data_IF_079098972802
#
_entry.id   IF_079098972802
#
_cell.length_a   1.000
_cell.length_b   1.000
_cell.length_c   1.000
_cell.angle_alpha   90.00
_cell.angle_beta   90.00
_cell.angle_gamma   90.00
#
_symmetry.space_group_name_H-M   'P 1'
#
loop_
_entity.id
_entity.type
_entity.pdbx_description
1 polymer ?
#
# COMPACT_ATOMS: atom_id res chain seq x y z
N UNK A 1 -25.74 2.45 5.07
CA UNK A 1 -26.01 3.67 3.59
C UNK A 1 -26.06 2.70 2.46
N UNK A 2 -26.77 3.61 1.45
CA UNK A 2 -26.53 3.24 0.21
C UNK A 2 -25.23 2.99 -0.85
N UNK A 3 -25.50 1.98 -1.86
CA UNK A 3 -24.27 2.40 -3.15
C UNK A 3 -23.45 3.28 -3.22
N UNK A 4 -24.75 4.12 -3.66
CA UNK A 4 -24.50 5.36 -4.47
C UNK A 4 -23.38 6.52 -2.93
N UNK A 5 -24.20 6.23 -2.17
CA UNK A 5 -23.71 7.22 -0.86
C UNK A 5 -22.49 6.90 -0.65
N UNK A 6 -21.88 5.67 -0.91
CA UNK A 6 -20.50 5.14 -0.28
C UNK A 6 -19.74 5.31 -1.86
N UNK A 7 -20.23 5.96 -2.85
CA UNK A 7 -19.36 6.14 -4.30
C UNK A 7 -19.04 7.79 -4.25
N UNK A 8 -20.33 8.36 -3.68
CA UNK A 8 -19.77 9.94 -3.46
C UNK A 8 -18.76 10.26 -2.66
N UNK A 9 -18.87 9.35 -1.80
CA UNK A 9 -17.83 9.41 -0.13
C UNK A 9 -16.64 9.15 -0.85
N UNK A 10 -16.27 7.91 -1.53
CA UNK A 10 -14.99 7.36 -1.95
C UNK A 10 -14.00 7.96 -2.80
N UNK A 11 -15.07 8.74 -3.81
CA UNK A 11 -14.25 9.53 -4.74
C UNK A 11 -14.23 11.09 -4.23
N UNK A 12 -14.32 11.59 -3.36
CA UNK A 12 -13.87 12.91 -2.91
C UNK A 12 -12.86 12.39 -2.04
N UNK A 13 -11.65 12.44 -2.48
CA UNK A 13 -10.03 12.23 -1.47
C UNK A 13 -10.28 13.13 -0.27
N UNK A 14 -11.08 14.28 -0.19
CA UNK A 14 -10.42 15.09 0.76
C UNK A 14 -11.07 14.69 2.04
N UNK A 15 -12.16 13.47 1.94
CA UNK A 15 -12.65 13.12 3.27
C UNK A 15 -11.72 11.88 4.06
N UNK A 16 -10.26 12.14 3.74
CA UNK A 16 -9.76 10.64 3.36
C UNK A 16 -8.06 11.60 3.83
N UNK A 17 -8.45 12.40 5.36
CA UNK A 17 -7.42 13.24 5.98
C UNK A 17 -6.42 12.69 7.32
N UNK A 18 -7.23 12.30 7.95
CA UNK A 18 -6.83 11.04 9.17
C UNK A 18 -7.20 9.62 9.03
N UNK A 19 -6.65 8.47 9.63
CA UNK A 19 -6.78 7.02 9.86
C UNK A 19 -8.60 6.67 10.33
N UNK A 20 -8.67 7.48 11.01
CA UNK A 20 -10.02 7.21 11.34
C UNK A 20 -10.84 7.71 10.23
N UNK A 21 -10.96 8.50 9.09
CA UNK A 21 -11.68 8.85 8.15
C UNK A 21 -11.64 7.42 7.56
N UNK A 22 -10.42 6.73 7.33
CA UNK A 22 -10.44 5.64 6.56
C UNK A 22 -11.32 4.14 7.56
N UNK A 23 -10.87 4.58 8.53
CA UNK A 23 -11.66 3.35 9.19
C UNK A 23 -13.22 3.51 9.19
N UNK A 24 -13.87 5.04 9.50
CA UNK A 24 -15.28 4.79 9.54
C UNK A 24 -15.20 4.83 8.11
N UNK A 25 -15.12 5.12 7.19
CA UNK A 25 -15.26 4.55 5.82
C UNK A 25 -15.68 3.56 5.25
N UNK A 26 -14.73 2.55 6.35
CA UNK A 26 -14.87 1.14 6.27
C UNK A 26 -15.95 0.27 6.77
N UNK A 27 -16.19 1.10 7.95
CA UNK A 27 -17.32 0.19 8.97
C UNK A 27 -18.32 0.60 8.03
N UNK A 28 -18.98 1.71 7.27
CA UNK A 28 -20.11 2.27 6.55
C UNK A 28 -20.39 0.91 5.34
N UNK A 29 -18.56 0.58 4.37
CA UNK A 29 -19.37 -0.50 3.56
C UNK A 29 -19.55 -1.39 4.25
N UNK A 30 -18.99 -1.92 5.36
CA UNK A 30 -18.61 -3.53 5.57
C UNK A 30 -20.03 -4.11 6.19
N UNK A 31 -21.31 -2.58 6.99
CA UNK A 31 -22.18 -2.74 7.26
C UNK A 31 -23.14 -2.80 5.86
N UNK A 32 -23.31 -2.30 4.61
CA UNK A 32 -23.56 -2.12 3.45
C UNK A 32 -23.54 -3.75 2.56
N UNK A 33 -22.33 -4.36 2.56
CA UNK A 33 -22.26 -5.66 1.89
C UNK A 33 -23.25 -6.63 3.32
N UNK A 34 -23.25 -6.77 4.05
CA UNK A 34 -24.30 -7.46 4.61
C UNK A 34 -25.25 -7.92 4.38
N UNK A 35 -25.86 -6.91 3.89
CA UNK A 35 -27.18 -7.12 3.08
C UNK A 35 -27.69 -6.29 1.22
N UNK A 36 -26.23 -5.71 0.89
CA UNK A 36 -26.63 -4.51 -0.09
C UNK A 36 -25.74 -5.13 -1.37
N UNK A 37 -25.60 -6.67 -1.40
CA UNK A 37 -25.16 -6.93 -2.37
C UNK A 37 -26.17 -8.19 -3.31
N UNK A 38 -25.61 -8.36 -4.45
CA UNK A 38 -26.63 -9.04 -5.11
C UNK A 38 -26.39 -10.88 -4.90
N UNK A 39 -24.91 -10.78 -4.54
CA UNK A 39 -23.76 -12.28 -4.23
C UNK A 39 -22.81 -12.47 -4.10
N UNK A 40 -22.30 -12.70 -3.41
CA UNK A 40 -21.10 -13.14 -2.85
C UNK A 40 -20.34 -14.26 -4.02
N UNK A 41 -19.82 -14.48 -4.56
CA UNK A 41 -18.88 -15.45 -5.22
C UNK A 41 -17.63 -15.85 -5.01
N UNK A 42 -17.50 -17.29 -4.75
CA UNK A 42 -16.21 -17.94 -4.43
C UNK A 42 -15.75 -18.30 -5.45
N UNK A 43 -13.53 -18.26 -4.96
CA UNK A 43 -13.09 -18.46 -5.92
C UNK A 43 -12.84 -19.67 -6.35
N UNK A 44 -12.81 -20.28 -7.80
CA UNK A 44 -12.83 -21.74 -7.71
C UNK A 44 -11.37 -22.46 -7.76
N UNK A 45 -10.37 -21.50 -7.90
CA UNK A 45 -8.82 -22.20 -8.04
C UNK A 45 -8.39 -21.50 -6.38
N UNK A 46 -8.50 -20.39 -5.51
CA UNK A 46 -8.42 -20.66 -4.93
C UNK A 46 -9.68 -19.86 -3.42
N UNK A 47 -10.10 -20.66 -2.42
CA UNK A 47 -11.41 -20.61 -1.88
C UNK A 47 -11.76 -19.58 -1.31
N UNK A 48 -10.13 -19.27 -0.42
CA UNK A 48 -10.45 -18.24 0.56
C UNK A 48 -10.86 -16.97 -0.46
N UNK A 49 -10.85 -16.68 -1.48
CA UNK A 49 -11.11 -15.39 -2.23
C UNK A 49 -12.40 -15.51 -2.65
N UNK A 50 -12.75 -14.68 -2.61
CA UNK A 50 -14.26 -13.80 -2.73
C UNK A 50 -14.38 -12.98 -3.62
N UNK A 51 -15.20 -12.62 -4.37
CA UNK A 51 -16.01 -11.65 -5.49
C UNK A 51 -17.52 -11.19 -4.72
N UNK A 52 -17.07 -9.66 -4.67
CA UNK A 52 -18.84 -9.16 -4.17
C UNK A 52 -19.67 -8.70 -5.60
N UNK A 53 -20.50 -9.47 -6.06
CA UNK A 53 -21.58 -8.82 -6.99
C UNK A 53 -22.77 -7.59 -6.50
N UNK A 54 -22.43 -6.87 -6.97
CA UNK A 54 -23.29 -5.65 -6.76
C UNK A 54 -24.72 -5.95 -7.35
N UNK A 55 -25.63 -4.66 -6.61
CA UNK A 55 -26.87 -4.85 -7.24
C UNK A 55 -26.82 -3.93 -8.30
N UNK A 56 -28.70 -3.66 -8.90
CA UNK A 56 -28.44 -2.74 -10.02
C UNK A 56 -28.20 -1.57 -10.33
N UNK A 57 -28.24 -1.12 -8.52
CA UNK A 57 -27.78 0.30 -8.64
C UNK A 57 -25.98 0.78 -8.54
N UNK A 58 -25.22 -0.66 -8.87
CA UNK A 58 -23.67 -1.30 -8.95
C UNK A 58 -23.67 -1.18 -10.19
N UNK A 59 -24.32 -1.40 -11.00
CA UNK A 59 -24.52 -2.24 -12.41
C UNK A 59 -24.27 -3.48 -12.52
N UNK A 60 -24.34 -4.47 -10.99
CA UNK A 60 -23.74 -5.71 -11.21
C UNK A 60 -22.77 -5.59 -11.24
N UNK A 61 -21.66 -4.73 -11.13
CA UNK A 61 -20.47 -5.03 -11.38
C UNK A 61 -19.82 -6.18 -10.15
N UNK A 62 -18.38 -6.88 -10.40
CA UNK A 62 -17.83 -7.14 -9.52
C UNK A 62 -16.59 -6.54 -8.80
N UNK A 63 -16.81 -6.91 -7.87
CA UNK A 63 -15.35 -6.39 -7.38
C UNK A 63 -14.41 -6.88 -7.63
N UNK A 64 -13.24 -6.52 -7.53
CA UNK A 64 -12.20 -7.30 -7.61
C UNK A 64 -11.67 -8.48 -6.27
N UNK A 65 -10.32 -9.56 -6.30
CA UNK A 65 -10.99 -10.32 -5.76
C UNK A 65 -10.38 -9.84 -4.03
N UNK A 66 -10.91 -10.19 -3.04
CA UNK A 66 -11.03 -10.18 -1.35
C UNK A 66 -10.88 -11.72 -0.81
N UNK A 67 -9.78 -11.29 -0.02
CA UNK A 67 -8.61 -12.67 0.78
C UNK A 67 -10.31 -12.43 2.06
N UNK A 68 -10.81 -13.68 2.25
CA UNK A 68 -11.88 -13.80 3.56
C UNK A 68 -11.04 -14.04 4.45
N UNK A 69 -10.43 -14.64 4.53
CA UNK A 69 -9.57 -14.87 5.91
C UNK A 69 -8.85 -13.77 6.41
N UNK A 70 -8.89 -12.37 5.54
CA UNK A 70 -8.11 -11.32 6.20
C UNK A 70 -9.37 -10.02 6.32
N UNK A 71 -10.42 -10.04 5.29
CA UNK A 71 -11.42 -8.95 5.37
C UNK A 71 -12.19 -9.30 6.47
N UNK A 72 -12.45 -8.46 7.52
CA UNK A 72 -13.06 -8.42 8.54
C UNK A 72 -15.05 -8.12 8.16
N UNK A 73 -15.44 -8.72 8.85
CA UNK A 73 -17.13 -8.50 8.39
C UNK A 73 -17.53 -7.37 9.69
N UNK A 74 -18.34 -6.77 9.82
CA UNK A 74 -19.28 -5.72 10.15
C UNK A 74 -18.98 -5.75 11.88
N UNK A 75 -19.35 -7.56 12.15
CA UNK A 75 -19.39 -7.26 13.96
C UNK A 75 -17.81 -7.41 14.59
N UNK A 76 -17.78 -8.00 13.76
CA UNK A 76 -15.41 -7.85 14.42
C UNK A 76 -14.69 -6.94 14.14
N UNK A 77 -15.19 -6.19 12.86
CA UNK A 77 -14.38 -5.02 12.62
C UNK A 77 -14.22 -3.77 13.79
N UNK A 78 -15.34 -3.63 15.08
CA UNK A 78 -15.03 -2.83 15.78
C UNK A 78 -14.59 -2.88 16.71
N UNK A 79 -14.19 -4.24 17.64
CA UNK A 79 -13.60 -4.78 18.46
C UNK A 79 -12.00 -4.53 17.74
N UNK A 80 -11.68 -5.32 16.61
CA UNK A 80 -10.48 -5.23 15.78
C UNK A 80 -10.24 -3.54 15.37
N UNK A 81 -10.45 -2.78 15.19
CA UNK A 81 -10.14 -1.42 15.10
C UNK A 81 -9.52 -0.85 16.66
N UNK A 82 -10.64 -0.92 17.73
CA UNK A 82 -9.81 -0.59 19.11
C UNK A 82 -8.58 -1.30 19.55
N UNK A 83 -8.38 -2.50 19.68
CA UNK A 83 -7.15 -3.04 18.94
C UNK A 83 -6.29 -2.93 18.60
N UNK A 84 -5.96 -2.40 16.95
CA UNK A 84 -5.50 -2.16 16.03
C UNK A 84 -5.08 -0.39 16.76
N UNK A 85 -5.98 0.13 17.37
CA UNK A 85 -5.46 1.42 17.88
C UNK A 85 -4.41 1.84 19.46
N UNK A 86 -4.80 0.75 19.95
CA UNK A 86 -4.44 0.24 21.28
C UNK A 86 -2.60 0.02 20.48
N UNK A 87 -2.43 -1.06 19.57
CA UNK A 87 -1.52 -1.54 19.27
C UNK A 87 -0.56 -0.97 18.60
N UNK A 88 -1.13 0.33 17.56
CA UNK A 88 -0.15 1.09 16.92
C UNK A 88 0.11 2.59 18.10
N UNK A 89 -0.59 2.32 18.84
CA UNK A 89 -0.28 3.66 19.97
C UNK A 89 1.11 3.04 20.90
N UNK A 90 0.87 1.57 20.75
CA UNK A 90 1.89 1.16 22.07
C UNK A 90 3.58 1.12 20.40
N UNK A 91 3.39 0.61 19.80
CA UNK A 91 4.51 0.66 18.91
C UNK A 91 5.02 2.17 18.61
N UNK A 92 3.97 3.21 19.05
CA UNK A 92 4.61 4.76 18.71
C UNK A 92 5.93 4.95 20.13
N UNK A 93 5.33 4.12 21.44
CA UNK A 93 5.86 4.57 22.22
C UNK A 93 7.03 3.44 22.09
N UNK A 94 7.31 3.24 21.42
CA UNK A 94 8.71 2.31 21.20
C UNK A 94 8.69 1.11 21.75
N UNK A 95 7.45 0.51 22.48
CA UNK A 95 6.91 -0.47 22.80
C UNK A 95 6.67 -2.19 22.00
N UNK A 96 7.12 -3.23 21.81
CA UNK A 96 7.11 -3.78 21.86
C UNK A 96 5.64 -5.16 21.91
N UNK A 97 4.72 -4.70 21.28
CA UNK A 97 3.20 -5.30 21.34
C UNK A 97 3.42 -6.65 21.21
N UNK A 98 2.50 -7.60 21.48
CA UNK A 98 2.76 -9.01 21.67
C UNK A 98 2.42 -9.76 20.25
N UNK A 99 3.15 -10.54 20.17
CA UNK A 99 3.54 -11.02 18.70
C UNK A 99 1.88 -11.39 17.90
N UNK A 100 0.98 -12.10 18.60
CA UNK A 100 -0.53 -12.36 18.79
C UNK A 100 -1.48 -11.20 18.17
N UNK A 101 -1.00 -9.91 18.37
CA UNK A 101 -1.46 -8.73 17.77
C UNK A 101 -1.14 -8.33 16.36
N UNK A 102 0.07 -8.75 15.85
CA UNK A 102 0.20 -9.22 14.70
C UNK A 102 -0.80 -8.97 13.15
N UNK A 103 -1.32 -9.75 13.44
CA UNK A 103 -2.33 -10.04 12.73
C UNK A 103 -3.44 -9.45 12.71
N UNK A 104 -3.76 -8.77 13.43
CA UNK A 104 -5.12 -7.69 13.81
C UNK A 104 -4.76 -6.54 13.09
N UNK A 105 -2.82 -5.79 13.03
CA UNK A 105 -2.33 -4.90 12.27
C UNK A 105 -2.79 -5.02 10.50
N UNK A 106 -2.16 -6.15 9.95
CA UNK A 106 -2.51 -6.58 8.65
C UNK A 106 -3.51 -6.60 8.38
N UNK A 107 -4.62 -7.30 8.73
CA UNK A 107 -6.28 -7.40 8.82
C UNK A 107 -7.08 -6.14 8.51
N UNK A 108 -6.72 -5.04 9.42
CA UNK A 108 -6.93 -3.69 9.79
C UNK A 108 -6.77 -2.61 8.37
N UNK A 109 -5.52 -2.84 8.49
CA UNK A 109 -4.70 -1.98 6.90
C UNK A 109 -5.60 -2.65 5.68
N UNK A 110 -5.55 -4.21 5.93
CA UNK A 110 -5.67 -4.42 4.31
C UNK A 110 -7.77 -4.37 4.25
N UNK A 111 -8.44 -4.57 5.30
CA UNK A 111 -9.64 -4.31 5.48
C UNK A 111 -10.39 -3.12 4.49
N UNK A 112 -9.77 -1.94 5.56
CA UNK A 112 -9.81 -0.63 5.26
C UNK A 112 -9.20 -0.01 4.08
N UNK A 113 -8.04 -0.60 3.30
CA UNK A 113 -7.91 -0.18 2.24
C UNK A 113 -8.55 -1.17 1.15
N UNK A 114 -9.49 -2.76 1.19
CA UNK A 114 -10.31 -3.17 0.16
C UNK A 114 -11.34 -2.93 0.09
N UNK A 115 -12.02 -2.22 1.02
CA UNK A 115 -12.93 -1.38 1.25
C UNK A 115 -13.24 -0.28 0.30
N UNK A 116 -12.07 0.33 0.21
CA UNK A 116 -12.11 1.35 -0.89
C UNK A 116 -12.00 1.29 -2.05
N UNK A 117 -11.39 -0.24 -2.17
CA UNK A 117 -11.13 -0.55 -3.42
C UNK A 117 -12.25 -1.45 -3.91
N UNK A 118 -12.74 -1.72 -3.77
CA UNK A 118 -14.43 -2.83 -3.55
C UNK A 118 -15.15 -1.71 -3.70
N UNK A 119 -15.62 -0.43 -3.38
CA UNK A 119 -16.11 0.32 -3.45
C UNK A 119 -16.00 0.94 -5.11
N UNK A 120 -14.91 1.44 -4.97
CA UNK A 120 -14.56 2.25 -6.52
C UNK A 120 -14.90 1.30 -7.57
N UNK A 121 -14.70 -0.40 -7.50
CA UNK A 121 -15.07 -1.31 -8.69
C UNK A 121 -16.60 -1.18 -9.04
N UNK A 122 -17.58 -0.51 -8.21
CA UNK A 122 -18.53 -0.02 -8.67
C UNK A 122 -19.29 0.77 -9.50
N UNK A 123 -18.16 1.62 -9.97
CA UNK A 123 -18.30 2.70 -10.80
C UNK A 123 -18.70 2.40 -12.10
N UNK A 124 -19.65 3.07 -13.14
CA UNK A 124 -19.58 2.82 -13.83
C UNK A 124 -18.59 2.31 -15.45
N UNK A 125 -18.93 1.62 -16.09
CA UNK A 125 -18.15 1.16 -17.19
C UNK A 125 -17.55 2.68 -17.86
N UNK A 126 -16.46 2.48 -18.14
CA UNK A 126 -15.34 3.77 -18.49
C UNK A 126 -14.46 4.29 -17.29
N UNK A 127 -15.32 4.07 -16.14
CA UNK A 127 -14.34 5.11 -14.88
C UNK A 127 -13.43 4.33 -14.02
N UNK A 128 -12.78 3.00 -15.13
CA UNK A 128 -11.71 2.26 -14.60
C UNK A 128 -10.79 2.60 -14.29
N UNK A 129 -10.06 3.81 -14.82
CA UNK A 129 -8.76 4.69 -14.64
C UNK A 129 -9.25 5.61 -13.49
N UNK A 130 -10.32 5.94 -13.04
CA UNK A 130 -10.83 6.98 -12.09
C UNK A 130 -10.48 5.93 -10.82
N UNK A 131 -11.25 4.89 -11.03
CA UNK A 131 -11.08 3.90 -10.10
C UNK A 131 -9.78 3.63 -9.34
N UNK A 132 -8.74 3.28 -10.23
CA UNK A 132 -7.75 3.15 -9.99
C UNK A 132 -6.68 4.05 -9.67
N UNK A 133 -7.33 5.16 -9.78
CA UNK A 133 -5.97 6.27 -9.42
C UNK A 133 -6.22 6.23 -8.25
N UNK A 134 -7.93 6.85 -7.61
CA UNK A 134 -8.39 7.27 -6.64
C UNK A 134 -8.19 6.38 -5.33
N UNK A 135 -7.72 5.00 -5.86
CA UNK A 135 -7.73 3.22 -5.09
C UNK A 135 -5.65 3.94 -4.84
N UNK A 136 -4.93 4.13 -5.58
CA UNK A 136 -3.95 3.99 -5.50
C UNK A 136 -3.39 5.18 -4.34
N UNK A 137 -4.47 6.49 -4.66
CA UNK A 137 -3.53 7.40 -4.37
C UNK A 137 -4.51 7.35 -2.50
N UNK A 138 -5.36 7.27 -2.42
CA UNK A 138 -5.48 6.77 -1.06
C UNK A 138 -4.88 5.84 -0.21
N UNK A 139 -4.47 4.93 -0.92
CA UNK A 139 -3.24 3.42 -0.22
C UNK A 139 -2.32 4.17 -0.44
N UNK A 140 -1.46 4.98 -0.68
CA UNK A 140 -0.23 6.48 -0.82
C UNK A 140 -0.68 7.06 0.54
N UNK A 141 -1.78 7.46 0.62
CA UNK A 141 -1.94 8.54 1.52
C UNK A 141 -2.23 7.60 3.35
N UNK A 142 -2.93 6.98 2.99
CA UNK A 142 -3.65 5.78 4.01
C UNK A 142 -2.00 5.30 4.87
N UNK A 143 -1.17 4.93 4.02
CA UNK A 143 0.59 4.50 4.69
C UNK A 143 1.19 5.28 5.40
N UNK A 144 0.73 6.80 4.34
CA UNK A 144 1.68 7.48 5.16
C UNK A 144 1.12 8.14 6.40
N UNK A 145 -0.34 8.44 6.37
CA UNK A 145 -0.84 8.59 7.80
C UNK A 145 -0.73 7.96 8.82
N UNK A 146 -0.46 6.43 8.42
CA UNK A 146 -0.15 5.44 9.57
C UNK A 146 1.50 5.74 10.64
N UNK A 147 2.34 5.78 8.98
CA UNK A 147 3.71 6.36 9.35
C UNK A 147 3.67 7.34 10.38
N UNK A 148 3.23 8.69 10.15
CA UNK A 148 3.20 10.07 10.69
C UNK A 148 1.90 9.56 11.99
N UNK A 149 1.16 9.16 12.26
CA UNK A 149 0.00 8.56 13.70
C UNK A 149 1.48 7.91 14.60
N UNK A 150 2.61 7.55 14.05
CA UNK A 150 3.60 6.82 15.03
C UNK A 150 5.07 8.03 15.31
N UNK A 151 4.75 9.35 14.75
CA UNK A 151 5.38 10.40 15.05
C UNK A 151 6.69 10.64 14.33
N UNK A 152 6.18 9.59 12.88
CA UNK A 152 7.50 10.07 12.29
C UNK A 152 7.28 10.89 10.88
N UNK A 153 7.88 11.75 10.66
CA UNK A 153 7.70 12.56 9.72
C UNK A 153 8.05 11.77 8.55
N UNK A 154 7.03 12.13 7.72
CA UNK A 154 6.60 11.51 6.13
C UNK A 154 6.10 12.13 4.91
N UNK A 155 6.77 12.40 4.05
CA UNK A 155 6.09 13.63 3.27
C UNK A 155 5.90 12.71 1.46
N UNK A 156 4.65 13.04 0.95
CA UNK A 156 4.92 12.41 -0.57
C UNK A 156 6.15 13.49 -1.53
N UNK A 157 6.21 13.50 -1.76
CA UNK A 157 7.23 14.71 -2.75
C UNK A 157 8.52 14.55 -3.62
N UNK A 158 8.77 15.68 -4.48
CA UNK A 158 9.67 15.82 -5.77
C UNK A 158 10.97 15.99 -4.64
N UNK A 159 11.83 15.05 -4.86
CA UNK A 159 13.10 15.30 -4.43
C UNK A 159 13.91 16.17 -5.75
N UNK A 160 15.10 16.80 -5.88
CA UNK A 160 16.17 17.41 -6.38
C UNK A 160 17.42 17.15 -6.28
N UNK A 161 17.63 16.07 -6.92
CA UNK A 161 19.19 15.51 -6.64
C UNK A 161 20.32 15.94 -7.57
N UNK A 162 21.12 16.18 -7.32
CA UNK A 162 22.39 17.23 -8.17
C UNK A 162 22.72 16.42 -8.89
N UNK A 163 23.06 16.46 -9.64
CA UNK A 163 24.31 15.97 -11.09
C UNK A 163 25.76 16.86 -10.97
N UNK A 164 26.57 15.77 -10.65
CA UNK A 164 28.01 16.64 -10.51
C UNK A 164 28.72 16.42 -11.16
N UNK A 165 29.60 16.86 -11.89
CA UNK A 165 31.01 16.43 -12.58
C UNK A 165 31.96 16.20 -11.86
N UNK A 166 33.06 15.67 -12.74
CA UNK A 166 34.17 15.07 -12.38
C UNK A 166 35.17 16.09 -10.68
N UNK A 167 34.49 17.36 -11.03
CA UNK A 167 35.30 18.04 -10.12
C UNK A 167 34.27 18.11 -9.07
N UNK A 168 33.17 17.88 -8.81
CA UNK A 168 32.25 18.15 -7.93
C UNK A 168 31.29 19.14 -8.65
N UNK A 169 31.72 20.08 -9.22
CA UNK A 169 30.84 20.97 -9.89
C UNK A 169 29.13 20.77 -10.37
N UNK A 170 28.30 21.14 -9.07
CA UNK A 170 26.79 20.78 -9.83
C UNK A 170 26.40 21.03 -11.24
N UNK A 171 26.42 20.65 -11.95
CA UNK A 171 25.81 20.78 -13.40
C UNK A 171 24.66 21.29 -13.54
N UNK A 172 23.07 20.26 -13.15
CA UNK A 172 21.93 20.64 -12.80
C UNK A 172 21.55 19.71 -11.45
N UNK A 173 20.07 19.89 -11.40
CA UNK A 173 19.12 18.95 -10.36
C UNK A 173 18.33 18.17 -11.50
N UNK A 174 17.85 16.45 -11.02
CA UNK A 174 17.70 15.89 -11.32
C UNK A 174 16.16 15.93 -10.78
N UNK A 175 14.81 15.82 -11.03
CA UNK A 175 13.83 15.66 -9.91
C UNK A 175 13.05 13.67 -9.79
N UNK A 176 13.48 13.65 -8.52
CA UNK A 176 12.37 12.11 -8.83
C UNK A 176 11.37 12.16 -7.91
N UNK A 177 10.46 11.64 -8.43
CA UNK A 177 9.08 11.83 -6.86
C UNK A 177 9.15 10.24 -6.56
N UNK A 178 8.67 10.30 -5.22
CA UNK A 178 8.41 9.42 -4.27
C UNK A 178 7.05 9.55 -3.71
N UNK A 179 6.80 8.61 -4.00
CA UNK A 179 5.56 7.95 -2.64
C UNK A 179 5.33 9.04 -0.93
N UNK A 180 6.80 8.07 -0.93
CA UNK A 180 6.87 8.43 0.80
C UNK A 180 8.50 8.90 1.01
N UNK A 181 8.78 9.72 1.76
CA UNK A 181 9.95 10.38 1.95
C UNK A 181 10.06 10.57 3.50
N UNK A 182 10.43 9.18 4.36
CA UNK A 182 10.57 9.61 6.06
C UNK A 182 12.29 10.30 6.22
N UNK A 183 11.90 11.17 7.02
CA UNK A 183 12.87 11.93 7.53
C UNK A 183 12.98 11.73 9.59
N UNK A 184 14.11 12.21 10.08
CA UNK A 184 14.19 12.35 11.50
C UNK A 184 15.06 13.34 11.80
N UNK A 185 14.52 14.37 12.21
CA UNK A 185 15.88 15.54 12.43
C UNK A 185 16.01 16.00 11.46
N UNK A 186 17.03 16.75 10.71
CA UNK A 186 17.38 16.80 9.64
C UNK A 186 17.97 16.03 8.83
N UNK A 187 17.36 14.81 8.88
CA UNK A 187 18.06 14.06 7.89
C UNK A 187 16.96 13.35 7.32
N UNK A 188 16.87 12.89 5.93
CA UNK A 188 15.90 11.87 5.41
C UNK A 188 16.71 10.60 5.66
N UNK A 189 15.95 10.00 5.96
CA UNK A 189 15.87 8.49 6.34
C UNK A 189 15.40 7.16 5.49
N UNK A 190 14.63 7.15 5.06
CA UNK A 190 13.63 6.21 4.37
C UNK A 190 13.41 6.76 2.89
N UNK A 191 13.54 6.85 1.54
CA UNK A 191 12.31 6.32 0.44
C UNK A 191 11.59 5.12 -0.04
N UNK A 192 10.29 5.52 -0.17
CA UNK A 192 9.18 4.40 -0.01
C UNK A 192 8.24 4.62 -1.52
N UNK A 193 8.07 3.35 -1.88
CA UNK A 193 7.30 3.00 -2.87
C UNK A 193 5.99 2.59 -2.48
N UNK A 194 4.67 2.76 -2.65
CA UNK A 194 3.60 2.54 -2.01
C UNK A 194 2.55 1.64 -3.42
N UNK A 195 2.44 1.31 -3.90
CA UNK A 195 1.54 0.23 -4.88
C UNK A 195 0.37 -0.67 -4.71
N UNK A 196 -1.13 -0.53 -5.15
CA UNK A 196 -1.33 -1.36 -4.70
C UNK A 196 -1.26 -2.92 -5.34
N UNK A 197 -0.95 -2.85 -6.37
CA UNK A 197 -0.26 -4.43 -6.68
C UNK A 197 1.05 -3.79 -7.43
N UNK A 198 2.43 -5.02 -7.30
CA UNK A 198 3.55 -4.93 -7.61
C UNK A 198 3.99 -4.97 -8.97
N UNK A 199 3.49 -5.78 -9.92
CA UNK A 199 3.19 -6.01 -11.57
C UNK A 199 4.42 -5.82 -12.09
N UNK A 200 4.85 -5.28 -12.78
CA UNK A 200 5.62 -4.25 -13.91
C UNK A 200 6.12 -2.99 -12.65
N UNK A 201 5.79 -2.60 -12.27
CA UNK A 201 6.04 -0.98 -11.63
C UNK A 201 7.20 -1.65 -10.81
N UNK A 202 7.17 -3.25 -10.00
CA UNK A 202 8.40 -3.51 -9.11
C UNK A 202 9.65 -3.24 -9.65
N UNK A 203 10.36 -3.31 -10.89
CA UNK A 203 11.27 -2.70 -11.81
C UNK A 203 11.78 -1.38 -11.78
N UNK A 204 10.79 -0.93 -11.21
CA UNK A 204 11.05 0.73 -11.78
C UNK A 204 11.31 0.94 -10.02
N UNK A 205 10.81 0.04 -9.08
CA UNK A 205 11.15 0.74 -7.42
C UNK A 205 12.96 0.11 -7.31
N UNK A 206 13.03 -0.83 -7.92
CA UNK A 206 14.90 -1.29 -7.71
C UNK A 206 15.56 -0.68 -8.44
N UNK A 207 14.81 -0.01 -9.96
CA UNK A 207 15.63 1.31 -10.58
C UNK A 207 16.01 2.28 -9.87
N UNK A 208 14.85 2.79 -9.00
CA UNK A 208 14.52 4.48 -8.62
C UNK A 208 15.88 3.67 -6.93
N UNK A 209 16.11 3.13 -6.59
CA UNK A 209 17.20 2.77 -5.48
C UNK A 209 18.42 2.89 -6.29
N UNK A 210 19.15 2.30 -7.25
CA UNK A 210 19.99 1.59 -7.94
C UNK A 210 20.32 3.26 -8.61
N UNK A 211 19.88 4.50 -9.31
CA UNK A 211 19.82 5.60 -9.66
C UNK A 211 20.21 6.37 -8.51
N UNK A 212 18.77 6.20 -7.55
CA UNK A 212 19.30 7.39 -6.53
C UNK A 212 20.77 7.39 -5.98
N UNK A 213 21.17 5.62 -5.65
CA UNK A 213 22.48 5.37 -4.57
C UNK A 213 23.54 6.04 -5.50
N UNK A 214 23.27 5.80 -6.57
CA UNK A 214 24.43 6.25 -8.33
C UNK A 214 24.90 7.57 -8.42
N UNK A 215 23.66 8.74 -8.52
CA UNK A 215 23.61 9.38 -8.44
C UNK A 215 24.26 9.92 -7.23
N UNK A 216 23.77 10.41 -5.68
CA UNK A 216 24.03 10.45 -4.42
C UNK A 216 25.19 9.98 -3.91
N UNK A 217 25.81 8.74 -4.29
CA UNK A 217 26.83 7.93 -3.44
C UNK A 217 26.34 7.85 -1.60
N UNK A 218 25.35 7.50 -1.90
CA UNK A 218 24.69 7.27 -0.85
C UNK A 218 24.03 5.97 -0.31
N UNK A 219 23.72 5.15 0.21
CA UNK A 219 23.20 3.60 0.77
C UNK A 219 22.06 3.95 1.61
N UNK A 220 20.90 5.08 1.12
CA UNK A 220 19.49 5.72 1.47
C UNK A 220 18.67 4.08 1.51
N UNK A 221 18.14 3.86 2.27
CA UNK A 221 17.10 3.05 2.68
C UNK A 221 15.58 2.93 1.86
N UNK A 222 15.74 2.06 0.64
CA UNK A 222 14.75 2.25 0.13
C UNK A 222 13.45 0.48 0.35
N UNK A 223 12.16 0.73 0.59
CA UNK A 223 11.41 -0.06 0.75
C UNK A 223 9.81 0.31 -0.52
N UNK A 224 9.42 -1.02 -0.40
CA UNK A 224 8.49 -1.39 -0.86
C UNK A 224 7.23 -1.96 -0.35
N UNK A 225 6.07 -1.12 -0.22
CA UNK A 225 4.82 -1.11 0.37
C UNK A 225 3.51 -1.51 -0.67
N UNK A 226 3.47 -3.43 -0.65
CA UNK A 226 2.23 -3.52 -1.41
C UNK A 226 0.44 -3.99 -0.99
N UNK A 227 -0.34 -3.32 -1.71
CA UNK A 227 -1.81 -4.41 -0.81
C UNK A 227 -1.91 -5.71 -1.53
N UNK A 228 -1.62 -6.31 -2.63
CA UNK A 228 -1.54 -7.37 -2.96
C UNK A 228 -1.05 -7.97 -4.36
N UNK A 229 -0.69 -8.87 -4.78
CA UNK A 229 -0.80 -9.29 -5.84
C UNK A 229 -1.39 -10.37 -6.60
N UNK A 230 -2.83 -9.82 -6.87
CA UNK A 230 -3.95 -11.28 -6.96
C UNK A 230 -4.73 -10.15 -7.78
N UNK A 231 -5.40 -10.70 -9.14
CA UNK A 231 -6.20 -10.36 -9.91
C UNK A 231 -7.44 -11.05 -10.54
N UNK A 232 -8.42 -10.71 -10.77
CA UNK A 232 -9.88 -12.01 -11.15
C UNK A 232 -8.80 -12.26 -12.82
N UNK A 233 -8.84 -14.03 -12.66
CA UNK A 233 -8.60 -14.77 -13.68
C UNK A 233 -9.37 -14.50 -14.59
N UNK A 234 -8.81 -14.17 -15.97
CA UNK A 234 -9.02 -13.76 -17.11
C UNK A 234 -9.87 -15.31 -17.59
N UNK A 235 -11.18 -15.38 -17.65
CA UNK A 235 -11.90 -16.54 -18.07
C UNK A 235 -13.01 -16.71 -19.32
N UNK A 236 -13.09 -17.56 -20.33
CA UNK A 236 -13.94 -17.04 -21.68
C UNK A 236 -15.28 -17.36 -21.18
N UNK A 237 -15.20 -18.06 -20.22
CA UNK A 237 -16.98 -19.02 -19.55
C UNK A 237 -17.53 -17.55 -18.59
N UNK A 238 -18.56 -17.37 -18.88
CA UNK A 238 -19.35 -16.17 -17.34
C UNK A 238 -19.32 -16.94 -16.29
N UNK A 239 -19.14 -17.98 -16.37
CA UNK A 239 -19.42 -18.38 -14.94
C UNK A 239 -18.19 -19.16 -14.16
N UNK A 240 -17.41 -18.82 -14.72
CA UNK A 240 -15.69 -19.09 -14.04
C UNK A 240 -14.96 -18.21 -13.44
N UNK A 241 -15.51 -18.04 -12.33
CA UNK A 241 -14.55 -16.99 -10.87
C UNK A 241 -13.11 -17.78 -10.49
N UNK A 242 -11.88 -17.01 -10.70
CA UNK A 242 -10.97 -17.78 -10.16
C UNK A 242 -10.20 -16.13 -10.37
N UNK A 243 -8.56 -16.66 -9.67
CA UNK A 243 -7.78 -15.55 -9.60
C UNK A 243 -6.21 -15.77 -10.24
N UNK A 244 -5.87 -14.77 -10.42
CA UNK A 244 -4.50 -15.17 -10.60
C UNK A 244 -3.47 -14.20 -10.18
N UNK A 245 -2.12 -15.09 -9.91
CA UNK A 245 -1.03 -13.73 -9.28
C UNK A 245 -0.86 -12.43 -10.12
N UNK A 246 0.21 -11.88 -9.62
CA UNK A 246 0.16 -10.69 -10.87
C UNK A 246 2.16 -10.35 -10.33
N UNK A 247 2.73 -11.23 -9.09
CA UNK A 247 3.82 -10.97 -8.97
C UNK A 247 4.31 -11.61 -9.92
N UNK A 248 5.97 -11.16 -9.77
CA UNK A 248 6.92 -11.48 -11.22
C UNK A 248 8.05 -11.73 -10.43
N UNK A 249 8.20 -13.07 -10.17
CA UNK A 249 9.40 -13.41 -8.93
C UNK A 249 10.89 -13.86 -9.71
N UNK A 250 10.55 -13.64 -11.33
CA UNK A 250 11.42 -13.95 -11.58
C UNK A 250 12.30 -12.67 -11.80
N UNK A 251 12.02 -11.80 -12.01
CA UNK A 251 12.28 -10.22 -11.90
C UNK A 251 12.70 -9.92 -10.73
N UNK A 252 11.76 -9.86 -9.91
CA UNK A 252 12.21 -9.63 -8.46
C UNK A 252 13.45 -10.47 -7.68
N UNK A 253 13.93 -11.56 -8.06
CA UNK A 253 15.11 -12.58 -7.74
C UNK A 253 16.13 -12.16 -8.83
N UNK A 254 16.36 -11.52 -9.70
CA UNK A 254 17.00 -11.05 -10.98
C UNK A 254 17.54 -9.91 -10.60
N UNK A 255 17.00 -8.84 -10.01
CA UNK A 255 16.84 -7.84 -9.29
C UNK A 255 18.04 -7.35 -7.96
N UNK A 256 17.13 -8.26 -7.18
CA UNK A 256 17.57 -8.68 -5.76
C UNK A 256 19.47 -8.97 -5.79
N UNK A 257 19.36 -9.93 -6.60
CA UNK A 257 20.61 -10.91 -7.01
C UNK A 257 21.62 -9.57 -7.97
N UNK A 258 21.35 -9.34 -8.95
CA UNK A 258 22.30 -8.54 -10.16
C UNK A 258 21.82 -7.13 -9.78
N UNK A 259 21.18 -6.10 -8.95
CA UNK A 259 21.18 -4.90 -9.33
C UNK A 259 21.47 -4.20 -7.83
N UNK A 260 20.73 -4.50 -6.87
CA UNK A 260 20.58 -3.96 -5.07
C UNK A 260 19.44 -4.87 -5.07
N UNK A 261 19.69 -5.37 -3.77
CA UNK A 261 18.09 -5.51 -2.67
C UNK A 261 18.10 -4.29 -2.22
N UNK A 262 16.24 -4.77 -1.99
CA UNK A 262 15.50 -3.22 -1.07
C UNK A 262 15.50 -3.70 0.31
N UNK A 263 15.90 -2.58 0.73
CA UNK A 263 15.50 -2.08 2.34
C UNK A 263 14.61 -3.05 3.06
N UNK A 264 13.78 -3.15 2.37
CA UNK A 264 12.13 -4.08 2.89
C UNK A 264 11.03 -3.97 1.94
N UNK A 265 10.75 -5.07 1.48
CA UNK A 265 9.21 -5.51 0.67
C UNK A 265 8.26 -5.91 1.53
N UNK A 266 6.88 -5.26 1.34
CA UNK A 266 5.84 -5.65 2.73
C UNK A 266 4.87 -5.56 1.91
N UNK A 267 3.73 -6.25 2.25
CA UNK A 267 2.64 -7.15 1.69
C UNK A 267 1.21 -6.85 2.56
N UNK A 268 0.09 -6.45 2.22
CA UNK A 268 -0.89 -7.08 3.14
C UNK A 268 -1.31 -8.21 2.86
N UNK A 269 -1.99 -8.78 1.86
CA UNK A 269 -1.93 -10.40 1.41
C UNK A 269 -1.17 -10.71 0.67
N UNK A 270 0.04 -11.09 1.37
CA UNK A 270 1.10 -12.10 1.20
C UNK A 270 0.86 -13.16 0.48
N UNK A 271 1.37 -13.57 -0.76
CA UNK A 271 0.95 -15.29 -1.63
C UNK A 271 2.01 -16.26 -1.23
N UNK A 272 1.58 -16.97 -1.30
CA UNK A 272 1.99 -18.53 -1.04
C UNK A 272 3.22 -18.55 -1.37
N UNK A 273 3.66 -18.47 -2.75
CA UNK A 273 4.44 -18.67 -3.45
C UNK A 273 6.00 -17.46 -2.60
N UNK A 274 5.87 -16.82 -2.26
CA UNK A 274 6.31 -15.52 -1.35
C UNK A 274 6.60 -15.89 -0.09
N UNK A 275 6.18 -16.60 0.50
CA UNK A 275 6.48 -17.67 1.58
C UNK A 275 7.40 -18.96 1.76
N UNK A 276 6.89 -19.54 0.63
CA UNK A 276 7.45 -20.70 0.21
C UNK A 276 8.95 -20.96 -0.15
N UNK A 277 9.32 -20.15 -0.92
CA UNK A 277 10.68 -19.81 -1.64
C UNK A 277 11.46 -19.28 -0.57
N UNK A 278 12.66 -19.62 -0.72
CA UNK A 278 13.65 -19.48 0.26
C UNK A 278 14.19 -17.98 -0.06
N UNK A 279 14.33 -17.68 -1.38
CA UNK A 279 15.07 -16.42 -1.45
C UNK A 279 13.91 -14.92 -1.54
N UNK A 280 12.81 -15.44 -2.03
CA UNK A 280 11.75 -14.58 -1.86
C UNK A 280 11.17 -14.26 -0.26
N UNK A 281 11.28 -15.11 0.42
CA UNK A 281 10.71 -15.12 2.06
C UNK A 281 12.11 -14.13 2.90
N UNK A 282 12.67 -14.32 2.35
CA UNK A 282 14.27 -13.53 3.13
C UNK A 282 13.93 -12.21 2.85
N UNK A 283 13.55 -11.77 1.87
CA UNK A 283 13.41 -10.02 1.59
C UNK A 283 11.85 -9.77 1.03
N UNK A 284 10.66 -10.37 1.19
CA UNK A 284 9.80 -10.01 1.38
C UNK A 284 9.16 -10.92 2.93
N UNK A 285 7.96 -9.34 2.84
CA UNK A 285 7.44 -9.68 4.29
C UNK A 285 6.49 -9.40 4.36
N UNK A 286 5.07 -9.54 5.33
CA UNK A 286 4.37 -8.97 6.00
C UNK A 286 4.04 -7.86 6.04
N UNK A 287 3.09 -6.64 6.21
CA UNK A 287 3.29 -5.53 6.77
C UNK A 287 3.35 -5.09 7.52
N UNK A 288 2.69 -5.91 9.08
CA UNK A 288 3.22 -5.90 10.32
C UNK A 288 5.05 -5.72 10.50
N UNK A 289 5.50 -6.45 9.84
CA UNK A 289 7.02 -6.29 10.28
C UNK A 289 7.26 -4.73 9.62
N UNK A 290 6.93 -3.83 8.77
CA UNK A 290 7.04 -2.97 9.00
C UNK A 290 6.77 -1.91 9.99
N UNK A 291 6.06 -1.90 10.71
CA UNK A 291 5.64 -1.00 11.43
C UNK A 291 5.69 -1.67 13.06
N UNK A 292 6.06 -2.93 12.98
CA UNK A 292 6.37 -3.68 14.43
C UNK A 292 8.05 -3.40 14.54
N UNK A 293 9.00 -3.49 13.57
CA UNK A 293 10.68 -3.54 13.94
C UNK A 293 11.10 -2.80 12.26
N UNK A 294 11.21 -3.27 11.42
CA UNK A 294 11.83 -2.69 10.02
C UNK A 294 11.69 -0.90 10.06
N UNK A 295 10.52 -0.35 10.23
CA UNK A 295 10.59 1.02 10.35
C UNK A 295 11.47 1.43 11.43
N UNK A 296 11.38 1.28 12.67
CA UNK A 296 12.50 1.69 13.48
C UNK A 296 14.03 1.28 13.27
N UNK A 297 14.11 0.60 12.96
CA UNK A 297 15.78 0.14 12.84
C UNK A 297 16.08 0.71 11.62
N UNK A 298 15.45 0.89 10.17
CA UNK A 298 15.85 2.12 9.05
C UNK A 298 16.14 3.23 9.50
N UNK A 299 15.10 3.73 10.42
CA UNK A 299 14.77 5.03 11.10
C UNK A 299 16.74 5.36 11.62
N UNK A 300 16.61 4.29 12.59
CA UNK A 300 18.56 4.52 13.62
C UNK A 300 19.43 4.63 12.65
N UNK A 301 19.49 4.00 11.48
CA UNK A 301 20.71 4.21 10.35
C UNK A 301 21.01 5.91 10.35
N UNK A 302 22.34 5.95 9.77
CA UNK A 302 22.63 7.37 9.32
C UNK A 302 22.11 7.28 7.92
N UNK A 303 21.15 8.57 8.33
CA UNK A 303 20.34 9.32 7.03
C UNK A 303 20.91 10.28 5.52
N UNK A 304 20.67 10.97 4.57
CA UNK A 304 20.98 11.81 4.21
C UNK A 304 20.58 13.14 4.89
N UNK A 305 21.33 14.89 4.65
CA UNK A 305 21.17 15.70 5.53
C UNK A 305 20.59 16.32 4.39
N UNK A 306 18.94 16.97 4.96
CA UNK A 306 18.28 17.63 3.55
C UNK A 306 18.54 18.93 3.02
N UNK A 307 19.85 19.50 3.56
CA UNK A 307 20.67 21.02 2.80
C UNK A 307 21.14 20.31 1.87
N UNK A 308 21.56 18.62 1.34
CA UNK A 308 22.24 18.20 -0.08
C UNK A 308 21.35 18.02 -0.90
N UNK A 309 19.80 17.90 -0.44
CA UNK A 309 18.45 17.27 -1.31
C UNK A 309 17.21 18.45 -0.46
N UNK A 310 16.41 19.29 -2.08
CA UNK A 310 15.64 19.78 -2.01
C UNK A 310 14.40 18.66 -2.18
N UNK A 311 13.10 18.74 -0.71
CA UNK A 311 12.03 18.25 -0.86
C UNK A 311 11.01 18.99 -1.47
N UNK A 312 10.26 18.69 -2.16
CA UNK A 312 9.08 19.85 -2.53
C UNK A 312 8.23 19.01 -2.03
N UNK A 313 6.93 19.18 -1.37
CA UNK A 313 6.21 18.18 -0.98
C UNK A 313 5.38 18.30 -2.07
N UNK A 314 4.61 17.22 -2.35
CA UNK A 314 3.32 17.38 -3.16
C UNK A 314 2.70 17.56 -2.28
N UNK A 315 1.52 19.04 -2.75
CA UNK A 315 0.32 19.63 -2.38
C UNK A 315 -0.48 18.37 -2.45
N UNK A 316 -1.40 18.46 -1.41
CA UNK A 316 -2.40 17.66 -1.46
C UNK A 316 -3.93 18.16 -1.49
N UNK A 317 -3.49 18.26 -2.91
CA UNK A 317 -4.99 19.21 -3.56
C UNK A 317 -5.07 19.87 -4.59
N UNK A 318 -5.03 19.82 -5.72
CA UNK A 318 -5.47 20.42 -7.18
C UNK A 318 -4.73 19.53 -8.41
N UNK A 319 -5.48 18.05 -8.78
CA UNK A 319 -5.50 18.06 -9.40
C UNK A 319 -6.93 17.92 -10.43
N UNK A 320 -7.46 18.84 -10.76
CA UNK A 320 -8.76 18.80 -12.05
C UNK A 320 -8.42 17.19 -12.42
#
# INVERSE_FOLDING_TARGET
MKLTQLLTYVTNKERFRSVDNYISFCAKYLEFIETGLQARIISQNELHYQFFQYRKDGSFNITRPLNSNMMYDAESFSNAVEQFKLTMSQIKDGEQPSNDLRENVIRTIYTVQQSIGATLDALPAGQSNKARKVNGDLFERLIRLLIVSLGVDCVSGTMQVPVKDKNGAVLFKSSYQHDLLLSTGDELKIIGSVKTSSKDRIDKVFMDKFLYNRLTNTDLPHIAIFLNDVQRKKTRLDNEYGISSTFLPGHFKAYTIKLNPLDGVYYCDIRPNMIDDTLLAQHIKTIDHFFYSDLWDLLSRKGQTLEEIAIEPKENGADE
#
